data_IF_933491787226
#
_entry.id   IF_933491787226
#
_cell.length_a   1.000
_cell.length_b   1.000
_cell.length_c   1.000
_cell.angle_alpha   90.00
_cell.angle_beta   90.00
_cell.angle_gamma   90.00
#
_symmetry.space_group_name_H-M   'P 1'
#
loop_
_entity.id
_entity.type
_entity.pdbx_description
1 polymer ?
#
# COMPACT_ATOMS: atom_id res chain seq x y z
N UNK A 1 -47.97 -29.47 9.80
CA UNK A 1 -46.68 -28.87 10.00
C UNK A 1 -45.75 -28.07 8.68
N UNK A 2 -46.01 -27.05 8.73
CA UNK A 2 -45.99 -26.32 7.42
C UNK A 2 -44.01 -26.01 7.45
N UNK A 3 -43.34 -26.26 6.43
CA UNK A 3 -42.05 -26.12 5.84
C UNK A 3 -42.33 -25.13 5.61
N UNK A 4 -42.12 -23.78 6.26
CA UNK A 4 -41.72 -22.30 5.62
C UNK A 4 -40.13 -22.49 4.64
N UNK A 5 -40.24 -22.46 3.46
CA UNK A 5 -39.39 -22.31 2.66
C UNK A 5 -38.37 -21.20 2.75
N UNK A 6 -37.62 -21.25 3.12
CA UNK A 6 -36.41 -20.04 3.54
C UNK A 6 -36.33 -18.94 1.75
N UNK A 7 -36.55 -17.70 1.96
CA UNK A 7 -36.38 -17.37 0.52
C UNK A 7 -34.82 -17.42 -0.32
N UNK A 8 -34.69 -17.39 -1.78
CA UNK A 8 -33.57 -17.86 -1.91
C UNK A 8 -32.58 -16.29 -1.49
N UNK A 9 -32.88 -15.18 -1.26
CA UNK A 9 -32.39 -13.88 -0.67
C UNK A 9 -31.50 -14.79 0.38
N UNK A 10 -32.71 -14.59 1.49
CA UNK A 10 -32.12 -15.08 2.76
C UNK A 10 -31.15 -16.62 2.71
N UNK A 11 -31.26 -16.96 2.05
CA UNK A 11 -30.13 -17.85 1.70
C UNK A 11 -29.01 -17.07 1.27
N UNK A 12 -28.27 -16.75 0.23
CA UNK A 12 -27.60 -15.73 0.25
C UNK A 12 -26.78 -14.93 0.58
N UNK A 13 -28.04 -13.79 1.78
CA UNK A 13 -27.37 -13.15 3.10
C UNK A 13 -26.52 -14.02 3.75
N UNK A 14 -27.15 -15.50 4.57
CA UNK A 14 -26.59 -16.18 5.07
C UNK A 14 -25.30 -16.83 4.85
N UNK A 15 -24.82 -16.99 3.03
CA UNK A 15 -23.83 -17.54 2.67
C UNK A 15 -22.97 -16.29 2.89
N UNK A 16 -23.26 -14.95 2.56
CA UNK A 16 -22.52 -13.65 2.73
C UNK A 16 -21.72 -13.23 4.24
N UNK A 17 -22.89 -13.58 4.90
CA UNK A 17 -22.28 -14.02 6.68
C UNK A 17 -20.94 -14.45 6.85
N UNK A 18 -21.67 -15.92 6.91
CA UNK A 18 -20.41 -16.91 6.72
C UNK A 18 -19.27 -16.69 6.20
N UNK A 19 -19.50 -15.87 5.01
CA UNK A 19 -17.85 -15.54 4.47
C UNK A 19 -16.99 -14.85 5.47
N UNK A 20 -17.59 -14.12 5.41
CA UNK A 20 -17.10 -12.93 6.47
C UNK A 20 -16.86 -13.60 7.69
N UNK A 21 -17.30 -14.15 8.43
CA UNK A 21 -16.70 -14.85 9.50
C UNK A 21 -15.40 -15.82 9.73
N UNK A 22 -14.74 -16.03 8.53
CA UNK A 22 -13.73 -16.99 8.63
C UNK A 22 -12.00 -16.13 8.99
N UNK A 23 -12.36 -14.50 8.97
CA UNK A 23 -11.06 -13.72 9.45
C UNK A 23 -11.28 -13.56 10.69
N UNK A 24 -10.94 -14.63 11.77
CA UNK A 24 -10.89 -14.14 12.89
C UNK A 24 -9.19 -13.31 13.24
N UNK A 25 -9.04 -11.85 13.66
CA UNK A 25 -7.88 -11.59 14.45
C UNK A 25 -7.33 -12.28 15.27
N UNK A 26 -5.80 -11.99 15.35
CA UNK A 26 -4.91 -12.54 16.63
C UNK A 26 -5.44 -11.58 17.57
N UNK A 27 -5.89 -12.43 18.88
CA UNK A 27 -6.25 -12.00 20.06
C UNK A 27 -4.82 -10.91 20.91
N UNK A 28 -5.31 -9.60 20.66
CA UNK A 28 -4.49 -8.64 21.55
C UNK A 28 -4.00 -8.69 23.18
N UNK A 29 -5.22 -9.73 24.11
CA UNK A 29 -4.73 -9.96 25.43
C UNK A 29 -3.88 -10.98 25.19
N UNK A 30 -3.69 -12.13 24.53
CA UNK A 30 -2.87 -13.04 24.58
C UNK A 30 -1.45 -12.59 24.69
N UNK A 31 -0.85 -13.63 26.06
CA UNK A 31 0.67 -13.07 26.23
C UNK A 31 1.57 -13.44 25.20
N UNK A 32 1.12 -14.30 24.36
CA UNK A 32 2.48 -14.71 23.58
C UNK A 32 2.35 -13.97 22.16
N UNK A 33 1.46 -12.42 21.95
CA UNK A 33 1.48 -11.94 21.08
C UNK A 33 2.78 -10.79 21.27
N UNK A 34 3.71 -11.15 19.97
CA UNK A 34 4.45 -9.58 20.09
C UNK A 34 4.48 -8.56 18.83
N UNK A 35 4.67 -7.55 18.55
CA UNK A 35 4.90 -6.97 18.09
C UNK A 35 6.13 -6.74 16.92
N UNK A 36 5.80 -7.05 15.92
CA UNK A 36 6.43 -7.42 14.74
C UNK A 36 6.90 -6.21 13.91
N UNK A 37 7.97 -5.47 13.27
CA UNK A 37 7.85 -4.61 12.24
C UNK A 37 7.72 -5.25 10.77
N UNK A 38 7.33 -5.31 9.53
CA UNK A 38 7.16 -5.16 8.52
C UNK A 38 7.53 -4.30 7.57
N UNK A 39 8.61 -4.53 6.90
CA UNK A 39 8.49 -3.62 5.59
C UNK A 39 7.76 -3.70 4.48
N UNK A 40 7.09 -3.16 3.65
CA UNK A 40 6.35 -3.34 2.97
C UNK A 40 6.45 -2.18 1.37
N UNK A 41 6.17 -2.61 0.42
CA UNK A 41 6.51 -1.90 -0.71
C UNK A 41 5.03 -0.61 -1.03
N UNK A 42 5.74 0.56 -0.85
CA UNK A 42 4.25 1.48 -1.34
C UNK A 42 4.34 2.21 -2.39
N UNK A 43 3.50 2.25 -3.35
CA UNK A 43 3.66 3.12 -4.45
C UNK A 43 3.39 4.68 -4.18
N UNK A 44 4.22 5.67 -3.80
CA UNK A 44 4.20 7.01 -3.54
C UNK A 44 4.28 8.05 -4.62
N UNK A 45 3.74 8.88 -4.82
CA UNK A 45 4.03 9.86 -5.54
C UNK A 45 5.31 10.90 -5.20
N UNK A 46 6.27 10.81 -6.26
CA UNK A 46 7.20 11.79 -6.14
C UNK A 46 7.48 13.21 -6.95
N UNK A 47 7.50 13.95 -6.04
CA UNK A 47 8.22 15.13 -7.09
C UNK A 47 9.46 15.33 -7.37
N UNK A 48 9.40 15.19 -8.68
CA UNK A 48 10.99 15.60 -9.24
C UNK A 48 11.29 16.86 -10.30
N UNK A 49 12.41 17.15 -10.09
CA UNK A 49 12.62 18.46 -11.03
C UNK A 49 12.46 18.04 -12.37
N UNK A 50 11.63 19.18 -13.79
CA UNK A 50 11.30 18.04 -14.88
C UNK A 50 11.79 19.39 -15.55
N UNK A 51 13.62 19.18 -15.89
CA UNK A 51 14.04 19.85 -17.59
C UNK A 51 12.63 20.74 -18.56
N UNK A 52 12.71 21.48 -18.91
CA UNK A 52 12.06 21.93 -19.76
C UNK A 52 13.31 23.30 -20.51
N UNK A 53 13.02 23.68 -22.03
CA UNK A 53 13.99 24.65 -22.41
C UNK A 53 13.06 25.54 -22.65
N UNK A 54 13.45 26.93 -22.18
CA UNK A 54 13.21 28.37 -22.13
C UNK A 54 13.33 28.90 -23.00
N UNK A 55 12.81 29.46 -23.98
CA UNK A 55 13.64 29.76 -25.21
C UNK A 55 13.61 31.33 -24.76
N UNK A 56 14.51 32.23 -24.53
CA UNK A 56 14.53 33.86 -24.82
C UNK A 56 15.29 34.85 -25.76
N UNK A 57 14.61 35.93 -25.97
CA UNK A 57 15.71 36.39 -27.14
C UNK A 57 16.21 37.39 -26.14
N UNK A 58 17.95 37.96 -26.79
CA UNK A 58 19.24 38.95 -26.19
C UNK A 58 19.24 39.48 -27.49
N UNK A 59 19.75 40.47 -27.13
CA UNK A 59 20.46 41.56 -28.15
C UNK A 59 21.35 41.38 -28.57
N UNK A 60 22.06 41.18 -29.56
CA UNK A 60 23.37 40.43 -30.58
C UNK A 60 23.97 41.77 -31.71
N UNK A 61 24.98 41.40 -32.17
CA UNK A 61 25.63 42.67 -33.46
C UNK A 61 24.82 41.62 -34.54
N UNK A 62 24.46 40.95 -34.38
CA UNK A 62 23.90 40.32 -35.97
C UNK A 62 22.47 40.87 -36.49
N UNK A 63 23.17 41.48 -37.93
CA UNK A 63 22.45 42.59 -38.85
C UNK A 63 21.29 41.86 -39.37
N UNK A 64 21.66 40.42 -40.18
CA UNK A 64 20.50 39.74 -40.85
C UNK A 64 19.09 39.19 -39.73
N UNK A 65 19.77 38.95 -38.19
CA UNK A 65 18.41 38.64 -37.80
C UNK A 65 17.74 39.73 -36.43
N UNK A 66 17.98 40.85 -37.01
CA UNK A 66 17.84 41.92 -36.64
C UNK A 66 18.00 42.49 -35.04
N UNK A 67 19.15 42.34 -35.30
CA UNK A 67 19.91 42.47 -33.49
C UNK A 67 19.42 41.60 -32.42
N UNK A 68 18.43 40.14 -32.88
CA UNK A 68 17.77 39.52 -32.09
C UNK A 68 18.55 38.52 -32.37
N UNK A 69 19.24 37.51 -31.26
CA UNK A 69 19.16 36.33 -30.93
C UNK A 69 18.35 35.29 -29.86
N UNK A 70 18.51 34.14 -29.99
CA UNK A 70 17.45 33.20 -29.85
C UNK A 70 18.55 32.88 -28.57
N UNK A 71 18.39 32.46 -27.99
CA UNK A 71 19.01 32.03 -26.43
C UNK A 71 18.04 30.59 -25.75
N UNK A 72 18.65 29.77 -25.52
CA UNK A 72 18.11 28.55 -24.22
C UNK A 72 18.52 28.25 -23.21
N UNK A 73 18.02 28.33 -22.18
CA UNK A 73 18.21 28.15 -20.77
C UNK A 73 17.07 26.44 -20.57
N UNK A 74 18.33 25.99 -19.96
CA UNK A 74 17.32 24.37 -19.48
C UNK A 74 17.30 25.33 -17.54
N UNK A 75 15.20 25.25 -18.04
CA UNK A 75 14.41 25.71 -16.51
C UNK A 75 13.72 24.41 -15.80
N UNK A 76 13.61 24.14 -14.88
CA UNK A 76 12.72 23.45 -14.23
C UNK A 76 11.49 23.89 -13.63
N UNK A 77 10.64 22.54 -13.80
CA UNK A 77 9.56 22.80 -13.19
C UNK A 77 9.06 21.67 -12.35
N UNK A 78 8.07 21.66 -11.43
CA UNK A 78 8.02 20.47 -10.53
C UNK A 78 6.93 19.31 -11.29
N UNK A 79 7.31 18.16 -11.68
CA UNK A 79 6.60 16.80 -12.23
C UNK A 79 6.37 15.93 -11.17
N UNK A 80 5.26 15.42 -11.15
CA UNK A 80 5.08 13.82 -10.59
C UNK A 80 5.32 12.48 -11.25
N UNK A 81 6.10 11.42 -10.58
CA UNK A 81 6.45 10.15 -11.10
C UNK A 81 5.79 9.07 -10.13
N UNK A 82 5.35 8.21 -10.20
CA UNK A 82 4.97 7.02 -9.04
C UNK A 82 6.29 6.34 -8.83
N UNK A 83 6.65 6.12 -7.51
CA UNK A 83 7.62 5.85 -7.21
C UNK A 83 7.53 4.54 -6.33
N UNK A 84 8.63 3.35 -5.74
CA UNK A 84 7.86 2.20 -4.72
C UNK A 84 9.04 2.90 -3.71
N UNK A 85 8.46 2.80 -2.70
CA UNK A 85 9.32 3.60 -1.15
C UNK A 85 8.86 2.42 -0.34
N UNK A 86 9.96 1.78 0.39
CA UNK A 86 9.94 1.22 1.58
C UNK A 86 9.12 1.49 2.87
N UNK A 87 8.12 1.31 3.45
CA UNK A 87 7.51 1.71 4.53
C UNK A 87 7.29 0.54 5.33
N UNK A 88 7.16 1.20 6.80
CA UNK A 88 7.50 0.09 8.18
C UNK A 88 5.85 0.30 8.67
N UNK A 89 5.34 -0.97 8.87
CA UNK A 89 4.33 -1.34 9.58
C UNK A 89 4.22 -1.97 10.93
N UNK A 90 3.93 -1.77 11.93
CA UNK A 90 4.04 -2.62 12.88
C UNK A 90 2.56 -3.45 13.01
N UNK A 91 2.62 -4.72 13.17
CA UNK A 91 1.91 -5.88 13.20
C UNK A 91 2.17 -6.90 14.31
N UNK A 92 0.80 -7.25 14.49
CA UNK A 92 1.00 -8.04 15.98
C UNK A 92 0.96 -9.43 15.36
N UNK A 93 2.07 -10.50 15.71
CA UNK A 93 2.43 -11.82 15.40
C UNK A 93 2.69 -12.59 16.74
N UNK A 94 2.31 -13.91 16.87
CA UNK A 94 3.52 -15.00 17.48
C UNK A 94 4.31 -15.03 17.94
N UNK A 95 4.80 -14.73 18.84
CA UNK A 95 5.87 -14.49 19.38
C UNK A 95 7.26 -15.59 18.85
N UNK A 96 8.97 -15.46 18.63
CA UNK A 96 8.84 -16.85 18.24
C UNK A 96 9.34 -18.16 18.87
N UNK A 97 8.66 -19.36 18.86
CA UNK A 97 8.24 -20.61 18.93
C UNK A 97 6.87 -20.70 19.05
N UNK A 98 5.85 -19.76 18.90
CA UNK A 98 4.60 -20.23 19.11
C UNK A 98 3.99 -19.83 17.56
N UNK A 99 3.00 -20.35 17.39
CA UNK A 99 2.39 -20.86 15.97
C UNK A 99 0.45 -20.20 16.10
N UNK A 100 0.28 -19.74 15.31
CA UNK A 100 -1.40 -18.87 15.23
C UNK A 100 -2.08 -20.24 14.95
N UNK A 101 -3.08 -20.73 16.38
CA UNK A 101 -4.08 -21.95 15.66
C UNK A 101 -5.30 -20.86 15.77
N UNK A 102 -5.78 -20.30 14.78
CA UNK A 102 -7.22 -19.52 14.74
C UNK A 102 -6.93 -18.02 15.38
N UNK A 103 -7.02 -17.64 16.67
CA UNK A 103 -6.81 -16.58 17.40
C UNK A 103 -6.18 -16.25 18.28
N UNK A 104 -5.59 -17.78 18.72
CA UNK A 104 -4.42 -17.82 19.84
C UNK A 104 -2.99 -18.25 19.34
N UNK A 105 -2.09 -17.69 20.20
CA UNK A 105 -0.81 -18.07 20.00
C UNK A 105 -0.25 -19.63 21.22
N UNK A 106 -0.14 -20.70 20.18
CA UNK A 106 -0.40 -22.11 20.97
C UNK A 106 1.33 -22.00 20.63
N UNK A 107 2.20 -23.38 21.50
CA UNK A 107 3.49 -23.99 21.37
C UNK A 107 2.96 -25.42 20.51
N UNK A 108 4.33 -25.38 19.75
CA UNK A 108 4.56 -25.87 18.49
C UNK A 108 4.63 -27.15 19.18
N UNK A 109 4.77 -28.27 20.38
CA UNK A 109 4.41 -29.40 20.95
C UNK A 109 3.07 -29.41 21.06
N UNK A 110 2.07 -28.70 21.46
CA UNK A 110 0.59 -28.65 21.47
C UNK A 110 -0.43 -29.20 20.14
N UNK A 111 0.48 -28.69 18.96
CA UNK A 111 0.20 -28.15 17.92
C UNK A 111 -0.31 -29.93 17.29
N UNK A 112 0.79 -30.78 17.57
CA UNK A 112 0.77 -32.19 16.94
C UNK A 112 -0.22 -33.48 17.87
N UNK A 113 -0.89 -32.73 18.37
CA UNK A 113 -1.74 -33.47 19.18
C UNK A 113 -3.17 -33.53 19.09
N UNK A 114 -3.48 -32.07 18.00
CA UNK A 114 -5.13 -31.87 17.74
C UNK A 114 -5.58 -32.25 16.51
#
# INVERSE_FOLDING_TARGET
>A
MGVGGVPPQALLWLFLISFIALATPLNPDDPNVCSHWESYAVTVQESYAHPFDQVYYTRCTDILNWFKCTRHRISYKTAYRRGVRTMYRRRSQCCPGFFESGSLCVRREEAAMS
#
